data_IF_881332206325
#
_entry.id   IF_881332206325
#
_cell.length_a   1.000
_cell.length_b   1.000
_cell.length_c   1.000
_cell.angle_alpha   90.00
_cell.angle_beta   90.00
_cell.angle_gamma   90.00
#
_symmetry.space_group_name_H-M   'P 1'
#
loop_
_entity.id
_entity.type
_entity.pdbx_description
1 polymer ?
#
# COMPACT_ATOMS: atom_id res chain seq x y z
N UNK A 1 20.12 6.33 19.65
CA UNK A 1 19.87 5.15 20.59
C UNK A 1 18.09 5.50 20.96
N UNK A 2 17.93 6.82 20.99
CA UNK A 2 15.95 7.07 21.62
C UNK A 2 15.24 6.65 20.39
N UNK A 3 15.33 6.82 19.24
CA UNK A 3 14.41 5.85 18.30
C UNK A 3 14.22 4.38 18.86
N UNK A 4 15.77 3.83 18.67
CA UNK A 4 15.62 2.54 18.21
C UNK A 4 14.58 1.99 19.37
N UNK A 5 15.05 2.68 20.63
CA UNK A 5 14.04 2.37 21.92
C UNK A 5 12.65 2.69 21.76
N UNK A 6 12.18 3.69 20.92
CA UNK A 6 10.83 4.05 20.65
C UNK A 6 10.09 3.25 19.75
N UNK A 7 10.90 2.26 18.78
CA UNK A 7 10.77 1.58 17.57
C UNK A 7 10.18 -0.28 18.26
N UNK A 8 11.65 -0.53 18.97
CA UNK A 8 12.08 -1.71 20.34
C UNK A 8 9.83 -1.60 21.27
N UNK A 9 9.57 -0.66 21.64
CA UNK A 9 7.85 -0.49 22.20
C UNK A 9 7.24 -0.74 21.28
N UNK A 10 7.15 -0.67 19.65
CA UNK A 10 6.23 -1.34 18.87
C UNK A 10 5.96 -2.77 18.57
N UNK A 11 7.36 -3.42 18.98
CA UNK A 11 7.19 -4.81 18.99
C UNK A 11 6.41 -5.34 20.04
N UNK A 12 6.12 -7.08 19.69
CA UNK A 12 5.65 -7.49 20.59
C UNK A 12 6.65 -8.08 21.29
N UNK A 13 6.47 -8.14 23.01
CA UNK A 13 7.21 -8.83 23.85
C UNK A 13 7.60 -10.83 23.62
N UNK A 14 6.83 -10.77 22.91
CA UNK A 14 6.72 -12.60 22.58
C UNK A 14 7.92 -12.73 21.65
N UNK A 15 8.57 -12.25 20.96
CA UNK A 15 9.10 -12.50 20.02
C UNK A 15 10.82 -11.99 19.89
N UNK A 16 11.70 -11.93 21.61
CA UNK A 16 12.82 -11.89 21.79
C UNK A 16 13.65 -12.33 20.94
N UNK A 17 13.37 -13.00 19.51
CA UNK A 17 14.61 -13.41 18.75
C UNK A 17 14.89 -12.53 17.50
N UNK A 18 14.02 -11.52 17.24
CA UNK A 18 13.79 -10.65 16.25
C UNK A 18 14.99 -9.21 16.36
N UNK A 19 15.63 -9.75 15.64
CA UNK A 19 16.87 -9.20 15.07
C UNK A 19 16.96 -7.77 13.99
N UNK A 20 17.59 -6.86 14.73
CA UNK A 20 17.49 -5.72 13.36
C UNK A 20 18.99 -6.32 12.51
N UNK A 21 18.83 -6.81 11.39
CA UNK A 21 19.64 -7.44 10.63
C UNK A 21 21.12 -6.25 10.14
N UNK A 22 22.35 -6.24 9.86
CA UNK A 22 23.35 -5.26 9.74
C UNK A 22 23.54 -4.25 8.86
N UNK A 23 22.22 -4.87 7.75
CA UNK A 23 21.73 -4.10 6.83
C UNK A 23 20.20 -3.14 7.25
N UNK A 24 19.83 -3.22 8.78
CA UNK A 24 19.17 -1.81 8.88
C UNK A 24 17.40 -2.38 9.11
N UNK A 25 17.68 -3.91 8.75
CA UNK A 25 16.16 -4.17 8.35
C UNK A 25 15.73 -5.34 9.23
N UNK A 26 14.68 -5.18 10.02
CA UNK A 26 14.30 -5.70 11.25
C UNK A 26 13.24 -7.02 10.34
N UNK A 27 13.82 -8.64 11.00
CA UNK A 27 12.92 -9.68 10.18
C UNK A 27 12.12 -10.33 11.27
N UNK A 28 11.33 -10.36 10.58
CA UNK A 28 10.00 -11.34 10.96
C UNK A 28 9.50 -12.33 10.11
N UNK A 29 10.63 -13.52 10.02
CA UNK A 29 10.34 -14.30 9.60
C UNK A 29 8.84 -15.81 9.87
N UNK A 30 7.99 -15.88 9.27
CA UNK A 30 7.31 -16.51 9.19
C UNK A 30 7.10 -17.01 7.35
N UNK A 31 8.13 -17.64 6.47
CA UNK A 31 7.64 -18.25 5.52
C UNK A 31 6.50 -18.69 5.34
N UNK A 32 5.57 -18.56 4.43
CA UNK A 32 4.29 -19.55 4.56
C UNK A 32 4.67 -19.70 3.12
N UNK A 33 4.83 -21.56 2.86
CA UNK A 33 5.10 -21.96 1.63
C UNK A 33 4.17 -22.04 0.49
N UNK A 34 2.49 -21.05 0.94
CA UNK A 34 1.49 -21.13 -0.21
C UNK A 34 1.83 -19.78 -0.86
N UNK A 35 2.67 -18.73 -0.64
CA UNK A 35 3.29 -17.55 -1.03
C UNK A 35 4.26 -17.66 -1.85
N UNK A 36 5.22 -18.81 -1.63
CA UNK A 36 6.34 -19.01 -2.30
C UNK A 36 6.54 -18.37 -3.68
N UNK A 37 5.72 -19.41 -4.65
CA UNK A 37 5.90 -18.11 -5.89
C UNK A 37 5.63 -17.00 -5.92
N UNK A 38 4.76 -15.86 -5.21
CA UNK A 38 4.45 -15.10 -5.42
C UNK A 38 5.44 -14.00 -4.79
N UNK A 39 6.34 -14.91 -3.73
CA UNK A 39 7.71 -14.22 -3.51
C UNK A 39 8.77 -14.50 -3.91
N UNK A 40 8.73 -15.26 -4.90
CA UNK A 40 9.91 -15.77 -5.74
C UNK A 40 9.93 -14.80 -7.15
N UNK A 41 8.22 -14.68 -7.59
CA UNK A 41 8.07 -14.12 -8.88
C UNK A 41 8.68 -12.41 -8.35
N UNK A 42 7.97 -11.60 -7.47
CA UNK A 42 8.48 -10.43 -6.64
C UNK A 42 10.04 -10.00 -6.49
N UNK A 43 10.60 -11.28 -6.19
CA UNK A 43 12.47 -11.11 -5.82
C UNK A 43 12.75 -10.64 -7.40
N UNK A 44 12.39 -11.41 -8.60
CA UNK A 44 13.07 -11.65 -9.76
C UNK A 44 12.88 -10.13 -10.28
N UNK A 45 11.35 -9.86 -9.92
CA UNK A 45 11.06 -8.34 -10.40
C UNK A 45 11.61 -7.19 -9.80
N UNK A 46 11.76 -7.24 -8.40
CA UNK A 46 13.12 -6.39 -7.75
C UNK A 46 14.37 -6.40 -8.39
N UNK A 47 15.07 -7.74 -8.42
CA UNK A 47 16.43 -7.33 -9.03
C UNK A 47 16.36 -7.30 -10.36
N UNK A 48 15.67 -8.24 -11.33
CA UNK A 48 15.83 -7.39 -12.78
C UNK A 48 15.90 -6.04 -13.34
N UNK A 49 14.25 -5.49 -12.86
CA UNK A 49 13.63 -4.54 -13.37
C UNK A 49 13.33 -3.03 -12.45
N UNK A 50 14.32 -3.12 -11.23
CA UNK A 50 14.76 -1.72 -11.07
C UNK A 50 14.69 -0.56 -11.03
N UNK A 51 15.61 0.04 -11.87
CA UNK A 51 15.65 0.71 -12.49
C UNK A 51 15.27 1.44 -13.81
N UNK A 52 14.07 0.25 -14.46
CA UNK A 52 13.48 0.66 -15.37
C UNK A 52 12.34 1.09 -14.58
N UNK A 53 11.78 0.43 -13.81
CA UNK A 53 10.59 0.32 -13.17
C UNK A 53 10.86 1.79 -12.22
N UNK A 54 11.78 2.09 -11.59
CA UNK A 54 11.85 3.83 -11.06
C UNK A 54 11.50 4.63 -11.99
N UNK A 55 12.39 4.55 -13.33
CA UNK A 55 12.26 5.39 -14.21
C UNK A 55 10.56 5.70 -15.43
N UNK A 56 10.32 4.47 -15.24
CA UNK A 56 8.59 4.55 -15.57
C UNK A 56 7.50 5.03 -14.23
N UNK A 57 8.08 4.52 -13.15
CA UNK A 57 7.18 5.48 -11.44
C UNK A 57 6.83 7.16 -11.61
N UNK A 58 8.84 7.37 -12.24
CA UNK A 58 8.73 8.90 -12.43
C UNK A 58 8.28 9.25 -13.12
N UNK A 59 7.49 8.79 -14.60
CA UNK A 59 6.41 9.00 -15.68
C UNK A 59 5.18 8.67 -15.38
N UNK A 60 4.74 8.45 -14.53
CA UNK A 60 3.77 7.46 -14.25
C UNK A 60 2.30 8.59 -13.81
N UNK A 61 1.09 8.23 -14.25
CA UNK A 61 0.23 9.17 -14.42
C UNK A 61 -0.37 8.97 -12.83
N UNK A 62 -0.46 7.83 -12.12
CA UNK A 62 -0.72 7.13 -10.85
C UNK A 62 0.10 8.21 -9.71
N UNK A 63 1.56 8.35 -10.52
CA UNK A 63 2.29 9.08 -9.37
C UNK A 63 2.04 10.44 -8.50
N UNK A 64 1.28 11.12 -9.78
CA UNK A 64 1.26 12.68 -8.85
C UNK A 64 -0.44 12.33 -8.09
N UNK A 65 -1.28 11.69 -8.14
CA UNK A 65 -2.31 11.27 -7.74
C UNK A 65 -2.32 10.18 -6.23
N UNK A 66 -0.93 9.64 -6.56
CA UNK A 66 -0.39 9.16 -4.80
C UNK A 66 -0.15 10.07 -3.94
N UNK A 67 1.06 11.24 -4.45
CA UNK A 67 1.70 12.13 -4.07
C UNK A 67 0.80 12.80 -3.28
N UNK A 68 -0.26 13.65 -4.31
CA UNK A 68 -1.24 14.19 -3.34
C UNK A 68 -2.22 13.57 -2.36
N UNK A 69 -2.19 11.86 -2.58
CA UNK A 69 -2.53 11.42 -1.16
C UNK A 69 -2.47 11.21 0.11
N UNK A 70 -1.07 10.80 -0.68
CA UNK A 70 -0.08 10.77 0.66
C UNK A 70 0.07 12.55 1.55
N UNK A 71 -0.09 13.47 0.96
CA UNK A 71 -0.23 14.69 1.42
C UNK A 71 -0.87 15.05 2.40
N UNK A 72 -2.73 14.56 1.98
CA UNK A 72 -3.87 14.61 2.26
C UNK A 72 -3.67 13.72 3.63
N UNK A 73 -2.88 12.72 3.35
CA UNK A 73 -3.05 11.54 4.98
C UNK A 73 -2.13 12.06 6.12
N UNK A 74 -0.83 12.22 5.65
CA UNK A 74 -0.06 12.70 6.76
C UNK A 74 -0.63 14.42 7.27
N UNK A 75 -1.03 15.08 6.72
CA UNK A 75 -1.56 16.36 6.98
C UNK A 75 -2.34 16.11 8.17
N UNK A 76 -3.56 15.30 7.90
CA UNK A 76 -4.36 14.74 9.38
C UNK A 76 -3.68 13.90 10.48
N UNK A 77 -2.44 13.21 10.28
CA UNK A 77 -1.97 12.66 11.61
C UNK A 77 -1.45 13.45 12.92
N UNK A 78 -1.60 13.10 14.11
CA UNK A 78 -1.47 13.98 15.04
C UNK A 78 0.10 14.29 15.09
N UNK A 79 0.97 15.32 15.85
CA UNK A 79 2.03 15.09 15.96
C UNK A 79 2.96 13.82 16.49
N UNK A 80 4.31 13.75 15.94
CA UNK A 80 4.95 12.55 16.37
C UNK A 80 3.97 11.24 15.59
N UNK A 81 2.54 10.96 14.78
CA UNK A 81 2.39 10.08 14.58
C UNK A 81 3.23 9.02 13.75
N UNK A 82 2.21 7.51 14.10
CA UNK A 82 3.47 6.82 13.49
C UNK A 82 2.44 6.06 12.53
N UNK A 83 2.91 5.50 10.87
CA UNK A 83 2.09 4.82 10.25
C UNK A 83 2.88 3.59 10.00
N UNK A 84 1.90 2.76 9.77
CA UNK A 84 2.21 1.18 9.29
C UNK A 84 2.06 1.23 7.73
N UNK A 85 3.13 1.09 6.85
CA UNK A 85 2.79 1.16 5.30
C UNK A 85 2.93 -0.41 4.72
N UNK A 86 1.75 -1.46 4.87
CA UNK A 86 1.59 -1.95 4.78
C UNK A 86 1.69 -2.72 3.28
N UNK A 87 3.05 -3.07 2.47
CA UNK A 87 3.70 -3.84 1.23
C UNK A 87 3.99 -2.50 1.07
N UNK A 88 4.72 -1.84 1.71
CA UNK A 88 5.14 -0.63 1.12
C UNK A 88 6.31 -0.38 -0.06
N UNK A 89 6.60 -1.74 -0.33
CA UNK A 89 7.59 -1.74 -1.21
C UNK A 89 8.98 -1.10 -1.26
N UNK A 90 9.14 -0.53 -2.25
CA UNK A 90 10.46 0.20 -2.00
C UNK A 90 10.56 1.95 -1.54
N UNK A 91 9.00 2.41 -0.87
CA UNK A 91 8.58 3.20 0.19
C UNK A 91 8.96 4.29 -0.51
N UNK A 92 8.69 4.11 -2.00
CA UNK A 92 8.75 5.76 -3.20
C UNK A 92 7.46 6.28 -2.08
N UNK A 93 6.56 6.34 -1.51
CA UNK A 93 5.50 7.04 -0.62
C UNK A 93 5.97 8.17 -0.15
N UNK A 94 7.14 7.73 0.61
CA UNK A 94 7.64 8.26 1.74
C UNK A 94 8.77 9.40 1.54
N UNK A 95 9.34 9.25 0.45
CA UNK A 95 10.34 9.94 -0.14
C UNK A 95 10.42 11.42 0.04
N UNK A 96 9.01 12.54 0.17
CA UNK A 96 9.14 13.76 0.44
C UNK A 96 8.80 13.66 2.33
N UNK A 97 8.45 12.68 2.70
CA UNK A 97 7.73 12.75 4.29
C UNK A 97 9.15 13.60 5.14
N UNK A 98 10.45 13.19 5.38
CA UNK A 98 11.13 14.02 6.24
C UNK A 98 11.04 15.94 5.79
N UNK A 99 10.81 16.11 4.93
CA UNK A 99 10.49 17.42 4.47
C UNK A 99 9.76 18.09 4.81
N UNK A 100 8.49 17.53 4.45
CA UNK A 100 6.59 17.87 5.27
C UNK A 100 6.23 17.44 6.44
N UNK A 101 6.56 16.52 6.94
CA UNK A 101 6.44 15.99 8.22
C UNK A 101 7.54 15.53 8.76
N UNK A 102 8.71 16.37 9.12
CA UNK A 102 9.93 15.42 9.67
C UNK A 102 9.54 14.33 11.33
N UNK A 103 8.28 15.11 11.92
CA UNK A 103 7.85 14.51 13.34
C UNK A 103 6.93 13.18 13.08
N UNK A 104 6.53 12.96 11.92
CA UNK A 104 5.81 11.34 11.51
C UNK A 104 6.84 10.01 10.82
N UNK A 105 6.60 9.36 11.78
CA UNK A 105 7.32 8.21 11.32
C UNK A 105 6.39 7.13 10.39
N UNK A 106 7.49 6.42 9.77
CA UNK A 106 6.71 5.18 8.87
C UNK A 106 7.70 3.75 8.98
N UNK A 107 6.64 3.23 9.21
CA UNK A 107 7.44 1.50 9.57
C UNK A 107 6.36 1.16 8.61
N UNK A 108 7.82 0.50 6.94
CA UNK A 108 6.84 0.29 6.06
C UNK A 108 7.33 -1.80 6.36
N UNK A 109 6.50 -2.41 6.03
CA UNK A 109 6.26 -3.30 6.21
C UNK A 109 5.90 -4.29 4.60
N UNK A 110 7.05 -5.21 4.60
CA UNK A 110 6.97 -5.63 3.03
C UNK A 110 7.55 -7.22 2.99
N UNK A 111 6.99 -8.98 2.72
CA UNK A 111 7.25 -9.80 2.81
C UNK A 111 8.34 -10.16 1.64
N UNK A 112 8.95 -9.28 1.16
CA UNK A 112 10.22 -9.40 -0.14
C UNK A 112 11.11 -8.44 0.53
N UNK A 113 12.08 -9.43 0.78
CA UNK A 113 13.66 -8.33 1.53
C UNK A 113 14.21 -7.35 0.59
N UNK A 114 13.86 -7.93 -0.84
CA UNK A 114 14.93 -7.41 -1.36
C UNK A 114 14.14 -5.94 -1.76
N UNK A 115 12.91 -5.70 -2.05
CA UNK A 115 12.25 -4.47 -1.86
C UNK A 115 12.47 -3.40 -1.15
N UNK A 116 12.87 -3.94 0.18
CA UNK A 116 13.34 -3.36 1.62
C UNK A 116 14.50 -2.55 1.54
N UNK A 117 15.61 -3.23 0.81
CA UNK A 117 17.32 -3.16 0.44
C UNK A 117 16.88 -1.63 -0.34
N UNK A 118 15.93 -2.06 -1.73
CA UNK A 118 15.69 -1.06 -2.80
C UNK A 118 15.15 0.05 -1.76
N UNK A 119 14.10 0.10 -0.87
CA UNK A 119 13.61 1.23 0.14
C UNK A 119 14.98 2.02 1.13
N UNK A 120 15.60 0.69 1.53
CA UNK A 120 16.91 1.86 1.76
C UNK A 120 17.88 2.81 1.16
N UNK A 121 18.14 2.21 -0.17
CA UNK A 121 19.11 2.78 -0.83
C UNK A 121 17.98 4.41 -1.50
N UNK A 122 16.28 4.18 -1.83
CA UNK A 122 15.81 5.57 -2.21
C UNK A 122 15.83 6.53 -0.62
N UNK A 123 15.45 5.95 -0.11
CA UNK A 123 15.59 6.44 1.41
C UNK A 123 16.09 7.35 1.93
N UNK A 124 17.59 6.05 1.99
CA UNK A 124 19.14 6.58 2.53
C UNK A 124 18.82 7.09 4.31
N UNK A 125 19.72 8.06 4.31
CA UNK A 125 19.74 8.45 5.72
C UNK A 125 18.58 8.61 7.04
N UNK A 126 16.92 8.35 5.76
CA UNK A 126 16.12 8.70 6.53
C UNK A 126 15.50 7.05 7.47
N UNK A 127 16.18 6.26 6.85
CA UNK A 127 16.08 5.03 7.88
C UNK A 127 16.92 5.03 8.85
N UNK A 128 15.94 4.55 10.00
CA UNK A 128 16.47 4.46 11.41
C UNK A 128 16.38 6.16 12.40
N UNK A 129 16.05 7.13 11.41
CA UNK A 129 15.54 8.28 11.93
C UNK A 129 13.68 7.58 12.18
N UNK A 130 13.31 8.26 11.15
CA UNK A 130 11.75 8.37 11.18
C UNK A 130 10.91 7.31 10.11
N UNK A 131 11.93 6.32 9.28
CA UNK A 131 11.29 5.67 8.53
C UNK A 131 12.25 4.37 9.09
N UNK A 132 11.42 2.99 9.57
CA UNK A 132 11.79 1.52 9.31
C UNK A 132 11.26 0.82 8.75
N UNK A 133 12.00 -0.22 8.46
CA UNK A 133 11.82 -1.25 7.28
C UNK A 133 11.67 -3.15 8.00
N UNK A 134 10.79 -3.22 7.92
CA UNK A 134 10.18 -4.84 8.35
C UNK A 134 9.73 -5.52 7.42
N UNK A 135 10.85 -6.81 7.36
CA UNK A 135 10.52 -7.92 6.39
C UNK A 135 9.29 -8.87 7.20
N UNK A 136 8.18 -8.92 6.91
CA UNK A 136 7.03 -9.39 7.75
C UNK A 136 5.62 -9.65 7.01
N UNK A 137 5.08 -10.76 7.39
CA UNK A 137 3.86 -10.87 6.69
C UNK A 137 2.70 -10.36 7.47
N UNK A 138 1.92 -9.67 6.04
CA UNK A 138 0.90 -8.36 6.51
C UNK A 138 -0.67 -9.59 7.36
N UNK A 139 -0.09 -11.04 6.63
CA UNK A 139 -1.68 -11.51 7.73
C UNK A 139 -1.23 -11.90 9.08
N UNK A 140 0.50 -11.75 9.70
CA UNK A 140 0.32 -11.91 10.64
C UNK A 140 1.62 -10.79 11.14
N UNK A 141 1.17 -9.71 11.80
CA UNK A 141 2.59 -8.53 11.91
C UNK A 141 2.43 -8.53 13.67
N UNK A 142 3.93 -8.44 13.55
CA UNK A 142 4.98 -8.94 15.11
C UNK A 142 4.35 -7.36 15.74
N UNK A 143 3.76 -6.91 15.68
CA UNK A 143 3.52 -5.41 16.70
C UNK A 143 2.48 -5.53 17.60
N UNK A 144 2.97 -4.72 18.83
CA UNK A 144 1.98 -4.59 19.66
C UNK A 144 0.13 -4.17 19.68
N UNK A 145 -0.51 -4.65 20.13
CA UNK A 145 -2.09 -3.80 20.11
C UNK A 145 -1.85 -1.93 19.80
N UNK A 146 -2.69 -1.65 19.63
CA UNK A 146 -2.82 0.17 19.44
C UNK A 146 -1.74 0.57 19.35
N UNK A 147 -0.77 0.96 18.54
CA UNK A 147 0.55 1.12 18.54
C UNK A 147 0.45 2.17 17.80
N UNK A 148 0.00 2.09 16.10
CA UNK A 148 -0.20 2.87 15.03
C UNK A 148 -1.14 4.14 15.25
N UNK A 149 -1.12 5.15 14.64
CA UNK A 149 -1.60 6.17 14.63
C UNK A 149 -2.82 5.62 13.10
N UNK A 150 -1.74 5.37 12.31
CA UNK A 150 -2.40 5.31 11.06
C UNK A 150 -1.91 3.75 10.11
N UNK A 151 -2.55 3.30 9.44
CA UNK A 151 -2.40 2.00 8.57
C UNK A 151 -2.13 2.55 7.19
N UNK A 152 -1.42 2.23 6.24
CA UNK A 152 -1.77 2.56 4.80
C UNK A 152 -1.29 1.41 4.17
N UNK A 153 -2.06 1.28 3.12
CA UNK A 153 -1.72 -0.03 1.69
C UNK A 153 -2.24 0.50 0.49
N UNK A 154 -1.12 0.25 -0.71
CA UNK A 154 -1.24 0.62 -1.77
C UNK A 154 -0.99 -0.46 -2.83
N UNK A 155 -2.42 -1.02 -3.13
CA UNK A 155 -2.20 -1.67 -4.15
C UNK A 155 -1.28 -3.39 -3.63
N UNK A 156 -1.46 -3.65 -2.33
CA UNK A 156 -0.80 -5.11 -1.98
C UNK A 156 -2.13 -5.92 -1.05
N UNK A 157 -2.82 -5.69 -0.79
CA UNK A 157 -4.05 -6.17 -0.30
C UNK A 157 -4.95 -7.12 -1.29
N UNK A 158 -4.61 -6.62 -2.12
CA UNK A 158 -5.36 -7.39 -3.38
C UNK A 158 -4.51 -8.20 -3.92
N UNK A 159 -3.30 -8.24 -3.45
CA UNK A 159 -2.62 -9.85 -3.51
C UNK A 159 -2.74 -10.86 -2.41
N UNK A 160 -3.29 -10.68 -1.44
CA UNK A 160 -3.27 -11.64 -0.61
C UNK A 160 -4.51 -12.33 -0.39
N UNK A 161 -4.84 -13.62 -0.34
CA UNK A 161 -6.18 -14.42 -0.56
C UNK A 161 -6.67 -14.25 0.44
N UNK A 162 -5.71 -14.46 1.75
CA UNK A 162 -6.79 -14.03 3.24
C UNK A 162 -6.91 -12.87 4.13
N UNK A 163 -7.04 -12.03 3.46
CA UNK A 163 -7.57 -10.33 3.50
C UNK A 163 -8.32 -9.75 4.45
N UNK A 164 -9.18 -11.42 5.13
CA UNK A 164 -9.62 -10.82 6.77
C UNK A 164 -8.83 -10.91 7.25
N UNK A 165 -7.53 -11.58 7.43
CA UNK A 165 -6.53 -12.05 8.80
C UNK A 165 -5.68 -11.00 8.24
N UNK A 166 -5.46 -10.16 7.43
CA UNK A 166 -4.97 -8.69 7.29
C UNK A 166 -5.74 -7.64 7.77
N UNK A 167 -6.91 -7.87 7.64
CA UNK A 167 -7.75 -6.64 7.89
C UNK A 167 -7.68 -7.18 9.44
N UNK A 168 -8.26 -7.71 10.50
CA UNK A 168 -8.11 -7.81 11.45
C UNK A 168 -6.33 -7.97 12.24
N UNK A 169 -5.58 -7.87 11.73
CA UNK A 169 -4.14 -7.45 12.03
C UNK A 169 -3.95 -6.10 11.77
N UNK A 170 -4.98 -5.41 10.61
CA UNK A 170 -4.68 -3.82 10.97
C UNK A 170 -5.61 -3.14 12.13
N UNK A 171 -6.49 -3.84 11.87
CA UNK A 171 -7.80 -3.40 13.15
C UNK A 171 -6.66 -3.45 14.79
N UNK A 172 -6.10 -4.34 15.17
CA UNK A 172 -5.64 -4.47 16.34
C UNK A 172 -4.63 -3.86 16.44
N UNK A 173 -3.45 -3.62 15.26
CA UNK A 173 -2.23 -2.98 15.83
C UNK A 173 -2.93 -1.36 15.74
N UNK A 174 -3.81 -0.59 14.83
CA UNK A 174 -4.50 0.78 15.25
C UNK A 174 -4.69 0.74 16.39
N UNK A 175 -4.82 2.04 17.10
CA UNK A 175 -5.11 2.87 18.03
C UNK A 175 -6.15 3.13 18.18
N UNK A 176 -7.73 3.44 18.94
CA UNK A 176 -8.64 3.72 18.91
C UNK A 176 -8.88 4.70 17.95
N UNK A 177 -9.79 5.54 17.47
CA UNK A 177 -9.65 6.59 16.42
C UNK A 177 -8.56 6.80 15.26
N UNK A 178 -8.04 5.49 15.45
CA UNK A 178 -6.74 5.39 14.00
C UNK A 178 -7.82 4.64 12.94
N UNK A 179 -6.82 5.35 11.64
CA UNK A 179 -7.22 5.28 10.43
C UNK A 179 -6.52 4.53 9.35
N UNK A 180 -7.31 3.32 8.80
CA UNK A 180 -6.77 2.65 7.73
C UNK A 180 -7.20 3.11 6.35
N UNK A 181 -6.34 3.29 5.32
CA UNK A 181 -6.71 3.77 3.88
C UNK A 181 -5.68 2.14 3.01
N UNK A 182 -7.08 1.66 2.49
CA UNK A 182 -6.31 0.59 1.26
C UNK A 182 -7.01 0.92 -0.22
N UNK A 183 -5.92 1.32 -0.55
CA UNK A 183 -5.74 1.84 -2.31
C UNK A 183 -5.56 0.41 -2.78
N UNK A 184 -6.46 -0.08 -4.13
CA UNK A 184 -6.85 -1.20 -4.65
C UNK A 184 -7.44 -1.19 -5.95
N UNK A 185 -6.88 -1.94 -6.72
CA UNK A 185 -7.34 -1.89 -8.19
C UNK A 185 -9.05 -2.02 -7.67
N UNK A 186 -9.27 -1.16 -8.44
CA UNK A 186 -11.34 -1.68 -8.58
C UNK A 186 -11.33 -2.55 -9.44
N UNK A 187 -12.53 -3.15 -9.36
CA UNK A 187 -13.39 -4.12 -9.99
C UNK A 187 -14.15 -4.08 -11.17
N UNK A 188 -15.15 -2.69 -11.12
CA UNK A 188 -15.44 -2.04 -12.34
C UNK A 188 -15.21 -1.35 -13.05
N UNK A 189 -13.60 -1.50 -13.04
CA UNK A 189 -13.53 -0.09 -14.06
C UNK A 189 -13.48 0.07 -15.62
N UNK A 190 -13.57 1.02 -16.05
CA UNK A 190 -13.24 0.88 -17.68
C UNK A 190 -12.38 0.30 -18.58
N UNK A 191 -11.62 -0.31 -17.77
CA UNK A 191 -10.96 -1.24 -18.64
C UNK A 191 -11.39 -2.73 -18.79
N UNK A 192 -11.92 -2.84 -17.77
CA UNK A 192 -12.75 -4.19 -17.47
C UNK A 192 -14.30 -3.91 -18.58
N UNK A 193 -14.53 -3.07 -18.69
CA UNK A 193 -15.46 -2.71 -19.91
C UNK A 193 -15.23 -3.24 -21.05
N UNK A 194 -13.96 -2.52 -21.83
CA UNK A 194 -13.07 -2.46 -23.06
C UNK A 194 -12.74 -4.04 -22.84
N UNK A 195 -12.03 -4.68 -21.97
CA UNK A 195 -12.00 -5.97 -22.07
C UNK A 195 -13.23 -6.73 -22.30
N UNK A 196 -14.33 -6.68 -22.22
CA UNK A 196 -15.40 -7.54 -22.21
C UNK A 196 -15.92 -7.09 -23.79
N UNK A 197 -15.85 -6.04 -24.04
CA UNK A 197 -15.89 -5.91 -25.85
C UNK A 197 -14.94 -6.24 -26.44
N UNK A 198 -13.96 -6.89 -26.16
CA UNK A 198 -13.16 -7.13 -27.14
C UNK A 198 -12.28 -8.98 -26.43
N UNK A 199 -13.74 -9.08 -25.97
CA UNK A 199 -13.85 -10.59 -25.58
C UNK A 199 -12.38 -11.24 -24.68
N UNK A 200 -11.80 -10.35 -23.97
CA UNK A 200 -10.16 -10.77 -23.13
C UNK A 200 -10.59 -11.12 -21.86
N UNK A 201 -10.00 -11.83 -21.31
CA UNK A 201 -10.52 -12.26 -20.57
C UNK A 201 -9.75 -11.10 -18.75
N UNK A 202 -10.41 -11.01 -18.13
CA UNK A 202 -10.17 -9.68 -17.05
C UNK A 202 -10.52 -10.34 -15.46
N UNK A 203 -9.38 -10.48 -15.15
CA UNK A 203 -9.47 -11.24 -13.34
C UNK A 203 -10.07 -10.53 -12.41
N UNK A 204 -10.93 -10.61 -11.68
CA UNK A 204 -11.45 -10.22 -10.61
C UNK A 204 -11.45 -10.51 -9.70
N UNK A 205 -10.80 -11.79 -9.46
CA UNK A 205 -10.61 -12.55 -8.39
C UNK A 205 -9.96 -13.81 -8.58
N UNK A 206 -9.07 -14.41 -8.08
CA UNK A 206 -7.84 -15.24 -8.65
C UNK A 206 -6.65 -15.42 -8.93
N UNK A 207 -6.15 -16.55 -9.32
CA UNK A 207 -4.92 -16.35 -10.04
C UNK A 207 -4.56 -15.67 -11.51
N UNK A 208 -3.62 -14.78 -12.13
CA UNK A 208 -3.47 -14.53 -12.75
C UNK A 208 -2.13 -15.36 -13.47
N UNK A 209 -2.50 -15.49 -14.60
CA UNK A 209 -1.52 -16.68 -15.37
C UNK A 209 -0.79 -17.69 -14.61
N UNK A 210 -1.54 -18.01 -13.83
CA UNK A 210 -0.82 -19.03 -12.96
C UNK A 210 0.21 -18.50 -11.92
N UNK A 211 0.47 -17.28 -11.77
CA UNK A 211 1.87 -16.91 -11.32
C UNK A 211 1.45 -16.15 -9.89
N UNK A 212 0.72 -15.39 -9.70
CA UNK A 212 0.16 -14.16 -8.83
C UNK A 212 -1.44 -14.70 -8.41
N UNK A 213 -2.16 -14.02 -7.51
CA UNK A 213 -2.77 -13.82 -7.09
C UNK A 213 -3.13 -12.36 -6.94
N UNK A 214 -4.84 -12.09 -7.58
CA UNK A 214 -5.39 -11.21 -7.78
C UNK A 214 -6.66 -11.01 -7.13
N UNK A 215 -7.09 -10.10 -6.26
CA UNK A 215 -8.56 -9.48 -5.77
C UNK A 215 -9.07 -8.21 -6.23
N UNK A 216 -9.56 -7.83 -7.03
CA UNK A 216 -10.04 -6.50 -7.27
C UNK A 216 -11.29 -6.04 -6.30
N UNK A 217 -10.86 -4.84 -5.71
CA UNK A 217 -11.52 -4.10 -4.53
C UNK A 217 -12.84 -4.18 -5.33
N UNK A 218 -14.35 -4.11 -4.32
CA UNK A 218 -15.74 -4.58 -4.69
C UNK A 218 -16.24 -4.49 -3.11
N UNK A 219 -17.45 -4.45 -3.54
CA UNK A 219 -18.26 -4.76 -2.18
C UNK A 219 -18.20 -5.73 -1.12
N UNK A 220 -17.58 -6.73 -1.38
CA UNK A 220 -17.19 -7.67 -0.38
C UNK A 220 -16.20 -7.24 0.53
N UNK A 221 -15.24 -6.48 0.06
CA UNK A 221 -14.23 -5.66 0.89
C UNK A 221 -14.71 -5.06 1.91
N UNK A 222 -15.75 -3.80 1.55
CA UNK A 222 -16.48 -2.86 2.33
C UNK A 222 -16.81 -3.65 3.36
N UNK A 223 -18.36 -4.48 2.94
CA UNK A 223 -18.02 -5.47 4.15
C UNK A 223 -17.65 -6.23 5.36
N UNK A 224 -16.42 -6.26 4.38
CA UNK A 224 -15.53 -7.18 5.52
C UNK A 224 -14.95 -6.05 6.23
N UNK A 225 -14.42 -4.90 6.22
CA UNK A 225 -14.14 -3.86 6.66
C UNK A 225 -14.71 -3.53 8.10
N UNK A 226 -16.52 -3.16 7.37
CA UNK A 226 -17.05 -2.95 8.13
C UNK A 226 -17.48 -3.56 9.19
N UNK A 227 -17.53 -5.13 9.09
CA UNK A 227 -17.60 -6.16 9.77
C UNK A 227 -16.47 -6.61 10.94
N UNK A 228 -14.74 -5.98 10.52
CA UNK A 228 -14.15 -6.05 11.34
C UNK A 228 -13.28 -4.67 12.23
N UNK A 229 -13.78 -3.49 11.60
CA UNK A 229 -13.74 -2.45 12.07
C UNK A 229 -15.42 -2.64 13.13
N UNK A 230 -16.48 -2.34 12.83
CA UNK A 230 -17.18 -2.41 13.30
C UNK A 230 -17.32 -0.98 13.05
N UNK A 231 -17.60 -0.10 12.11
CA UNK A 231 -17.13 1.07 11.74
C UNK A 231 -17.36 0.87 10.05
N UNK A 232 -18.50 2.79 10.17
CA UNK A 232 -18.46 2.14 8.35
C UNK A 232 -17.32 2.74 7.44
N UNK A 233 -17.20 1.96 6.78
CA UNK A 233 -16.21 2.27 5.26
C UNK A 233 -16.70 3.33 4.26
N UNK A 234 -15.98 4.30 4.30
CA UNK A 234 -16.00 5.50 3.18
C UNK A 234 -14.94 4.51 1.84
N UNK A 235 -14.90 5.01 0.91
CA UNK A 235 -14.89 4.76 -0.64
C UNK A 235 -14.89 5.83 -1.72
N UNK A 236 -13.33 6.01 -1.81
CA UNK A 236 -12.97 6.98 -2.84
C UNK A 236 -12.81 6.23 -4.07
N UNK A 237 -12.47 7.10 -5.36
CA UNK A 237 -12.18 6.64 -6.58
C UNK A 237 -11.32 7.45 -7.43
N UNK A 238 -10.25 7.11 -7.60
CA UNK A 238 -9.27 7.83 -8.86
C UNK A 238 -9.00 7.37 -9.85
N UNK A 239 -8.03 7.77 -10.87
CA UNK A 239 -8.35 7.02 -12.07
C UNK A 239 -9.34 6.62 -12.87
N UNK A 240 -9.78 7.62 -13.31
CA UNK A 240 -11.52 7.60 -13.71
C UNK A 240 -10.96 6.87 -15.48
N UNK A 241 -10.20 8.47 -16.11
CA UNK A 241 -9.98 7.99 -16.99
C UNK A 241 -8.76 7.79 -17.82
N UNK A 242 -7.44 7.71 -16.80
CA UNK A 242 -6.06 7.24 -17.42
C UNK A 242 -6.10 5.81 -16.38
N UNK A 243 -5.68 4.90 -17.81
CA UNK A 243 -5.68 3.65 -17.06
C UNK A 243 -4.07 3.13 -17.83
N UNK A 244 -2.98 3.38 -16.82
CA UNK A 244 -1.87 2.77 -17.66
C UNK A 244 -1.79 1.05 -18.03
N UNK A 245 -3.06 0.55 -18.18
CA UNK A 245 -3.67 -0.57 -19.29
C UNK A 245 -3.99 -0.32 -20.28
N UNK A 246 -4.24 1.10 -20.56
CA UNK A 246 -4.62 1.80 -21.79
C UNK A 246 -3.44 2.31 -22.81
N UNK A 247 -2.77 1.76 -23.09
CA UNK A 247 -1.39 2.05 -23.78
C UNK A 247 -1.05 4.11 -23.90
N UNK A 248 -2.51 4.53 -24.66
CA UNK A 248 -2.65 5.44 -25.35
C UNK A 248 -2.72 7.05 -24.09
N UNK A 249 -2.99 6.29 -22.93
CA UNK A 249 -3.28 6.81 -21.22
C UNK A 249 -2.12 7.31 -20.68
N UNK A 250 -1.22 6.54 -21.29
CA UNK A 250 0.44 6.24 -20.65
C UNK A 250 1.19 7.58 -21.09
N UNK A 251 0.53 8.98 -21.57
CA UNK A 251 1.39 10.29 -21.24
C UNK A 251 1.10 10.60 -19.78
N UNK A 252 2.08 9.76 -19.19
CA UNK A 252 2.19 10.21 -17.82
C UNK A 252 2.30 10.92 -17.30
N UNK A 253 2.45 12.69 -17.98
CA UNK A 253 3.30 13.56 -17.37
C UNK A 253 1.86 13.99 -16.54
N UNK A 254 2.11 14.81 -15.28
CA UNK A 254 1.67 15.20 -13.90
C UNK A 254 1.00 16.05 -14.78
N UNK A 255 1.22 16.83 -16.19
CA UNK A 255 0.59 18.33 -16.15
C UNK A 255 -0.01 18.01 -17.78
N UNK A 256 -0.47 16.81 -17.98
CA UNK A 256 -1.46 16.16 -19.45
C UNK A 256 -2.43 17.17 -18.89
N UNK A 257 -3.16 17.65 -20.26
CA UNK A 257 -4.47 17.84 -20.47
C UNK A 257 -5.54 17.08 -20.19
N UNK A 258 -5.43 15.65 -19.83
CA UNK A 258 -6.35 14.65 -19.48
C UNK A 258 -5.84 14.32 -17.98
N UNK A 259 -4.56 14.40 -18.09
CA UNK A 259 -3.92 14.11 -16.15
C UNK A 259 -4.93 15.09 -15.51
N UNK A 260 -4.76 16.45 -15.62
CA UNK A 260 -5.55 17.81 -15.16
C UNK A 260 -7.33 17.58 -14.85
N UNK A 261 -7.89 17.05 -15.81
CA UNK A 261 -9.44 16.55 -16.10
C UNK A 261 -9.71 15.17 -14.84
N UNK A 262 -8.81 14.57 -15.17
CA UNK A 262 -8.86 13.50 -14.16
C UNK A 262 -8.58 13.76 -12.70
N UNK A 263 -7.25 14.05 -12.41
CA UNK A 263 -7.31 15.11 -11.09
C UNK A 263 -8.64 15.76 -10.43
N UNK A 264 -9.51 16.18 -11.71
CA UNK A 264 -10.54 17.76 -11.19
C UNK A 264 -11.83 16.49 -10.53
N UNK A 265 -11.88 15.24 -11.59
CA UNK A 265 -13.09 14.25 -11.68
C UNK A 265 -12.67 13.55 -10.56
N UNK A 266 -11.71 13.27 -9.77
CA UNK A 266 -11.11 12.42 -8.58
C UNK A 266 -12.14 12.84 -7.68
N UNK A 267 -12.85 12.15 -6.83
CA UNK A 267 -13.57 12.51 -5.67
C UNK A 267 -14.37 13.56 -5.78
N UNK A 268 -15.00 13.70 -6.88
CA UNK A 268 -15.96 14.70 -7.06
C UNK A 268 -16.96 14.08 -7.45
N UNK A 269 -17.24 12.99 -8.16
CA UNK A 269 -18.33 12.07 -9.23
C UNK A 269 -18.46 10.55 -8.71
N UNK A 270 -19.28 10.75 -8.02
CA UNK A 270 -19.47 9.28 -7.54
C UNK A 270 -19.59 8.07 -8.70
N UNK A 271 -20.33 9.25 -8.97
CA UNK A 271 -21.25 8.07 -10.61
C UNK A 271 -20.20 7.72 -11.42
N UNK A 272 -19.22 8.68 -11.40
CA UNK A 272 -17.89 7.66 -12.62
C UNK A 272 -17.12 7.20 -11.54
N UNK A 273 -17.11 7.04 -10.42
CA UNK A 273 -16.36 6.45 -9.65
C UNK A 273 -16.06 4.63 -10.19
N UNK A 274 -17.75 4.20 -10.63
CA UNK A 274 -17.86 2.90 -11.23
C UNK A 274 -16.72 2.35 -12.06
N UNK A 275 -16.28 3.68 -12.97
CA UNK A 275 -15.38 3.31 -14.11
C UNK A 275 -13.84 3.63 -13.49
N UNK A 276 -13.39 4.06 -12.31
CA UNK A 276 -12.26 4.35 -11.99
C UNK A 276 -11.03 2.96 -11.57
N UNK A 277 -10.16 3.29 -12.10
CA UNK A 277 -8.92 2.27 -12.10
C UNK A 277 -9.02 1.84 -10.50
N UNK A 278 -9.10 2.51 -9.88
CA UNK A 278 -8.35 2.85 -8.59
C UNK A 278 -9.52 3.16 -7.52
N UNK A 279 -9.62 2.26 -6.38
CA UNK A 279 -10.61 2.63 -5.24
C UNK A 279 -10.07 2.22 -4.20
N UNK A 280 -10.21 3.38 -2.86
CA UNK A 280 -9.43 3.87 -1.58
C UNK A 280 -10.23 3.57 -0.83
N UNK A 281 -10.18 2.70 0.33
CA UNK A 281 -11.61 2.09 1.15
C UNK A 281 -10.92 2.98 2.51
N UNK A 282 -11.25 3.91 3.05
CA UNK A 282 -11.10 4.34 4.49
C UNK A 282 -11.88 4.16 5.83
N UNK A 283 -11.74 3.52 6.65
CA UNK A 283 -12.09 3.23 7.58
C UNK A 283 -11.28 3.74 8.91
N UNK A 284 -11.87 3.94 10.31
CA UNK A 284 -11.74 4.19 11.30
C UNK A 284 -11.90 3.60 12.55
N UNK A 285 -11.27 3.07 13.12
CA UNK A 285 -11.10 1.95 14.18
C UNK A 285 -11.89 2.44 15.61
N UNK A 286 -13.36 1.73 15.36
CA UNK A 286 -14.06 2.85 17.12
C UNK A 286 -13.06 2.04 18.23
#
# INVERSE_FOLDING_TARGET
MKLKKQFDVLLTELNSEKQLGDDGIYGFTSGNETQKVEIDLRKSVALDSYSDYLETLRFHHSIPVMDREVDKFIDKLPSDGIICDIGGCWGWHWRKLSAKRPDVRVVIVDFVRENLIHAKNLLGDRIGKNIFLVHGDATELDFSNNVFDACWSVQTTQHIPNIEKVYKEVNRILKVDGVFIDYSLNNASLVRFIYYLFRRDYTIDGMINGSFYLRRANKHNIKLLNKVFNNEVSAEFSEIIFSPDLKFSMSGKENSFLGKIDARLTGKINLLGFFARQQSLRVVKS
#
